data_IF_575983675693
#
_entry.id   IF_575983675693
#
_cell.length_a   1.000
_cell.length_b   1.000
_cell.length_c   1.000
_cell.angle_alpha   90.00
_cell.angle_beta   90.00
_cell.angle_gamma   90.00
#
_symmetry.space_group_name_H-M   'P 1'
#
loop_
_entity.id
_entity.type
_entity.pdbx_description
1 polymer ?
#
# COMPACT_ATOMS: atom_id res chain seq x y z
N UNK A 1 -6.61 6.26 -8.86
CA UNK A 1 -5.96 5.14 -8.72
C UNK A 1 -5.98 3.89 -9.84
N UNK A 2 -5.61 4.47 -10.69
CA UNK A 2 -6.04 3.70 -11.95
C UNK A 2 -4.73 2.63 -12.03
N UNK A 3 -3.35 2.94 -11.48
CA UNK A 3 -2.06 2.48 -12.11
C UNK A 3 -2.02 0.89 -11.55
N UNK A 4 -2.27 1.20 -10.04
CA UNK A 4 -2.37 -0.29 -9.04
C UNK A 4 -3.33 -1.23 -9.76
N UNK A 5 -4.16 -0.90 -9.85
CA UNK A 5 -5.71 -1.64 -10.48
C UNK A 5 -4.97 -1.92 -11.85
N UNK A 6 -4.60 -1.70 -12.56
CA UNK A 6 -4.25 -2.00 -13.84
C UNK A 6 -2.45 -2.88 -13.92
N UNK A 7 -2.23 -3.03 -12.85
CA UNK A 7 -0.80 -3.81 -12.34
C UNK A 7 -1.04 -5.75 -12.77
N UNK A 8 -0.75 -6.43 -13.40
CA UNK A 8 -0.67 -8.00 -12.84
C UNK A 8 -0.17 -8.11 -11.53
N UNK A 9 -1.23 -9.18 -10.88
CA UNK A 9 -0.86 -9.80 -9.84
C UNK A 9 0.42 -9.39 -9.24
N UNK A 10 1.17 -10.41 -10.01
CA UNK A 10 2.89 -10.73 -9.65
C UNK A 10 3.43 -9.18 -9.56
N UNK A 11 3.40 -8.34 -10.43
CA UNK A 11 4.16 -7.17 -10.08
C UNK A 11 3.65 -6.51 -9.19
N UNK A 12 2.13 -6.35 -9.02
CA UNK A 12 1.60 -5.65 -7.98
C UNK A 12 2.26 -6.61 -6.27
N UNK A 13 2.77 -7.61 -6.28
CA UNK A 13 3.54 -8.42 -5.27
C UNK A 13 4.85 -7.70 -5.07
N UNK A 14 5.57 -7.69 -6.28
CA UNK A 14 6.99 -7.50 -6.11
C UNK A 14 7.17 -6.34 -5.87
N UNK A 15 6.07 -5.25 -6.07
CA UNK A 15 6.21 -3.99 -5.07
C UNK A 15 5.59 -4.02 -4.16
N UNK A 16 5.07 -4.58 -3.55
CA UNK A 16 4.73 -4.56 -1.82
C UNK A 16 5.73 -5.50 -1.48
N UNK A 17 6.39 -6.53 -1.68
CA UNK A 17 7.95 -7.12 -1.02
C UNK A 17 9.05 -5.67 -1.15
N UNK A 18 8.92 -5.52 -2.19
CA UNK A 18 10.29 -4.18 -1.94
C UNK A 18 9.50 -3.07 -0.90
N UNK A 19 9.18 -2.18 -1.33
CA UNK A 19 8.57 -1.58 -0.01
C UNK A 19 8.72 -2.02 1.41
N UNK A 20 8.20 -3.66 1.42
CA UNK A 20 7.88 -3.60 2.66
C UNK A 20 9.29 -4.39 3.49
N UNK A 21 10.66 -4.56 2.36
CA UNK A 21 11.73 -4.99 2.71
C UNK A 21 12.71 -3.38 3.06
N UNK A 22 12.19 -2.29 2.58
CA UNK A 22 12.91 -1.14 2.43
C UNK A 22 12.24 -0.24 3.67
N UNK A 23 10.97 -0.84 4.31
CA UNK A 23 10.59 -0.22 5.40
C UNK A 23 11.50 -1.09 6.59
N UNK A 24 11.45 -2.17 6.63
CA UNK A 24 12.31 -2.74 7.55
C UNK A 24 13.88 -2.56 7.52
N UNK A 25 14.77 -2.02 6.68
CA UNK A 25 15.69 -1.36 6.54
C UNK A 25 15.84 0.08 6.69
N UNK A 26 14.50 0.53 7.18
CA UNK A 26 14.55 2.08 7.44
C UNK A 26 14.82 2.95 7.02
N UNK A 27 14.62 2.83 5.53
CA UNK A 27 15.15 3.65 4.14
C UNK A 27 14.42 4.53 3.63
N UNK A 28 12.94 4.21 4.23
CA UNK A 28 11.84 4.44 3.64
C UNK A 28 10.99 6.02 4.44
N UNK A 29 10.55 6.63 3.18
CA UNK A 29 9.62 8.20 3.46
C UNK A 29 8.48 8.03 3.90
N UNK A 30 7.95 9.08 4.35
CA UNK A 30 6.11 8.63 4.62
C UNK A 30 4.67 8.32 3.46
N UNK A 31 5.43 8.55 1.94
CA UNK A 31 5.21 8.95 1.33
C UNK A 31 4.98 7.17 0.77
N UNK A 32 5.98 6.44 0.90
CA UNK A 32 5.91 5.28 0.71
C UNK A 32 5.01 4.03 1.35
N UNK A 33 4.85 4.91 2.84
CA UNK A 33 3.43 4.32 3.83
C UNK A 33 1.92 4.43 2.91
N UNK A 34 1.87 5.34 2.06
CA UNK A 34 1.01 5.60 0.99
C UNK A 34 0.76 4.76 -0.21
N UNK A 35 1.48 4.79 -0.48
CA UNK A 35 1.80 3.88 -1.81
C UNK A 35 1.36 2.39 -1.20
N UNK A 36 2.36 2.34 -0.12
CA UNK A 36 2.23 0.55 0.70
C UNK A 36 0.42 0.35 1.16
N UNK A 37 -0.24 1.52 1.69
CA UNK A 37 -1.39 1.31 1.57
C UNK A 37 -2.17 1.03 0.63
N UNK A 38 -2.02 1.74 -0.97
CA UNK A 38 -2.96 1.71 -2.12
C UNK A 38 -2.28 -0.07 -2.54
N UNK A 39 -1.27 -0.24 -2.59
CA UNK A 39 -1.10 -1.39 -3.12
C UNK A 39 -1.91 -2.52 -1.87
N UNK A 40 -2.10 -3.15 -0.72
CA UNK A 40 -2.89 -3.16 0.54
C UNK A 40 -3.86 -3.32 -0.55
N UNK A 41 -4.72 -2.45 -0.72
CA UNK A 41 -6.30 -1.90 -0.91
C UNK A 41 -6.41 -2.53 -2.40
N UNK A 42 -5.77 -2.38 -3.10
CA UNK A 42 -5.86 -3.55 -4.44
C UNK A 42 -5.37 -4.98 -4.22
N UNK A 43 -4.59 -5.40 -3.69
CA UNK A 43 -4.69 -6.97 -2.89
C UNK A 43 -5.82 -7.36 -2.78
N UNK A 44 -6.41 -6.60 -1.57
CA UNK A 44 -7.70 -6.84 -0.67
C UNK A 44 -9.11 -7.13 -1.73
N UNK A 45 -9.14 -6.45 -2.90
CA UNK A 45 -10.01 -6.22 -3.68
C UNK A 45 -9.46 -7.45 -4.89
N UNK A 46 -8.66 -8.09 -4.63
CA UNK A 46 -8.15 -9.05 -5.40
C UNK A 46 -8.82 -10.35 -4.74
N UNK A 47 -8.85 -10.55 -3.43
CA UNK A 47 -9.28 -11.35 -2.35
C UNK A 47 -8.08 -12.01 -1.78
N UNK A 48 -6.63 -10.64 -2.14
CA UNK A 48 -4.94 -11.24 -1.34
C UNK A 48 -5.17 -10.08 -0.51
N UNK A 49 -4.39 -10.92 1.14
CA UNK A 49 -4.53 -10.48 2.10
C UNK A 49 -2.74 -10.23 2.26
N UNK A 50 -2.56 -9.27 2.56
CA UNK A 50 -1.48 -8.56 2.73
C UNK A 50 -1.13 -8.01 4.26
N UNK A 51 0.31 -8.57 4.42
CA UNK A 51 0.18 -7.50 5.44
C UNK A 51 0.80 -6.14 5.70
N UNK A 52 0.40 -5.42 7.29
CA UNK A 52 1.06 -4.33 7.24
C UNK A 52 2.21 -3.97 8.11
N UNK A 53 2.97 -3.42 7.89
CA UNK A 53 4.13 -3.00 8.97
C UNK A 53 3.79 -2.49 10.53
N UNK A 54 4.10 -2.45 11.36
CA UNK A 54 4.10 -2.30 12.46
C UNK A 54 3.58 -1.02 12.98
N UNK A 55 4.09 -0.30 12.01
CA UNK A 55 4.19 1.37 13.01
C UNK A 55 2.96 1.96 11.35
N UNK A 56 2.37 1.12 10.45
CA UNK A 56 1.71 2.03 9.77
C UNK A 56 0.52 2.56 10.14
N UNK A 57 0.12 2.04 11.03
CA UNK A 57 -0.89 2.67 11.21
C UNK A 57 -0.70 4.26 12.13
N UNK A 58 0.41 4.28 12.50
CA UNK A 58 1.26 5.50 13.10
C UNK A 58 1.64 6.59 11.97
N UNK A 59 1.74 6.21 10.89
CA UNK A 59 2.31 6.81 9.80
C UNK A 59 1.06 7.24 9.06
N UNK A 60 0.31 6.41 8.72
CA UNK A 60 -0.61 6.40 7.82
C UNK A 60 -2.07 6.98 8.62
N UNK A 61 -2.17 8.18 8.74
CA UNK A 61 -3.93 8.29 9.50
C UNK A 61 -5.03 7.54 8.12
N UNK A 62 -5.67 6.56 8.95
CA UNK A 62 -6.46 6.10 8.10
C UNK A 62 -7.37 7.16 7.16
N UNK A 63 -8.24 7.96 7.91
CA UNK A 63 -8.98 8.87 7.32
C UNK A 63 -8.51 9.70 6.22
N UNK A 64 -7.17 9.94 6.03
CA UNK A 64 -6.49 10.35 5.17
C UNK A 64 -6.38 9.37 3.72
N UNK A 65 -6.16 7.95 4.05
CA UNK A 65 -6.08 6.75 3.48
C UNK A 65 -7.36 6.44 2.60
N UNK A 66 -8.69 6.62 3.67
CA UNK A 66 -9.66 6.46 3.23
C UNK A 66 -10.48 7.56 2.52
N UNK A 67 -10.17 8.65 2.54
CA UNK A 67 -10.61 9.71 1.78
C UNK A 67 -9.84 10.05 0.46
N UNK A 68 -8.42 9.75 0.37
CA UNK A 68 -7.67 9.05 -1.00
C UNK A 68 -8.48 7.81 -1.93
N UNK A 69 -9.01 7.27 -0.59
CA UNK A 69 -9.22 5.67 -2.02
C UNK A 69 -10.91 6.09 -2.56
N UNK A 70 -11.91 7.31 -1.22
CA UNK A 70 -12.79 7.54 -1.47
C UNK A 70 -13.43 8.90 -2.73
N UNK A 71 -12.00 9.72 -3.08
CA UNK A 71 -12.16 10.65 -3.86
C UNK A 71 -12.32 9.78 -5.39
N UNK A 72 -11.61 8.88 -5.68
CA UNK A 72 -11.54 8.18 -6.98
C UNK A 72 -12.58 7.08 -7.19
N UNK A 73 -13.40 7.07 -6.48
CA UNK A 73 -14.81 6.08 -6.36
C UNK A 73 -16.09 6.40 -7.55
#
# INVERSE_FOLDING_TARGET
>A
MNFYKKLPTDLLLSFYSEIAMNIKKGTLTKNMYYELGLIISVASQRGITLQKPHDFEQVVNQKSLENFCLLFT
#
